data_IF_205966176175
#
_entry.id   IF_205966176175
#
_cell.length_a   1.000
_cell.length_b   1.000
_cell.length_c   1.000
_cell.angle_alpha   90.00
_cell.angle_beta   90.00
_cell.angle_gamma   90.00
#
_symmetry.space_group_name_H-M   'P 1'
#
loop_
_entity.id
_entity.type
_entity.pdbx_description
1 polymer ?
#
# COMPACT_ATOMS: atom_id res chain seq x y z
N UNK A 1 -28.45 22.46 7.28
CA UNK A 1 -27.02 21.67 7.62
C UNK A 1 -26.66 21.80 6.32
N UNK A 2 -25.36 22.39 6.00
CA UNK A 2 -24.94 22.57 4.12
C UNK A 2 -24.55 21.41 4.04
N UNK A 3 -24.70 20.34 2.74
CA UNK A 3 -23.87 18.86 2.81
C UNK A 3 -22.58 20.17 1.85
N UNK A 4 -20.99 19.89 2.48
CA UNK A 4 -20.26 20.10 1.85
C UNK A 4 -19.73 19.26 1.18
N UNK A 5 -19.90 19.59 -0.80
CA UNK A 5 -19.63 18.65 -1.51
C UNK A 5 -18.72 17.75 -1.28
N UNK A 6 -18.58 16.65 -2.17
CA UNK A 6 -17.29 15.80 -2.17
C UNK A 6 -16.48 16.44 -2.52
N UNK A 7 -16.17 17.19 -3.25
CA UNK A 7 -14.78 17.85 -3.75
C UNK A 7 -14.14 18.86 -2.95
N UNK A 8 -14.74 19.67 -1.89
CA UNK A 8 -13.85 19.97 -1.31
C UNK A 8 -12.90 19.70 -0.12
N UNK A 9 -12.43 18.30 -0.84
CA UNK A 9 -11.65 17.42 -0.05
C UNK A 9 -10.16 16.83 -0.78
N UNK A 10 -10.29 17.13 -1.71
CA UNK A 10 -9.21 16.92 -2.95
C UNK A 10 -7.74 17.00 -2.35
N UNK A 11 -6.70 16.27 -2.68
CA UNK A 11 -5.49 16.30 -1.92
C UNK A 11 -4.94 17.60 -2.49
N UNK A 12 -4.26 18.04 -2.04
CA UNK A 12 -3.02 18.70 -2.82
C UNK A 12 -1.45 18.10 -3.42
N UNK A 13 -2.04 17.97 -4.92
CA UNK A 13 -0.31 17.31 -5.33
C UNK A 13 0.45 18.15 -5.66
N UNK A 14 1.67 17.53 -4.88
CA UNK A 14 3.04 18.15 -4.55
C UNK A 14 3.86 17.14 -4.98
N UNK A 15 4.97 17.61 -5.16
CA UNK A 15 6.58 17.51 -5.96
C UNK A 15 7.84 16.90 -4.68
N UNK A 16 8.69 16.57 -4.37
CA UNK A 16 9.80 16.30 -3.94
C UNK A 16 11.03 15.70 -4.48
N UNK A 17 12.32 16.12 -3.92
CA UNK A 17 13.45 15.55 -5.27
C UNK A 17 13.97 14.70 -3.97
N UNK A 18 13.98 13.32 -4.00
CA UNK A 18 14.78 12.98 -3.49
C UNK A 18 15.75 11.75 -4.18
N UNK A 19 17.40 12.29 -3.81
CA UNK A 19 18.39 12.19 -3.91
C UNK A 19 18.09 11.98 -6.14
N UNK A 20 17.76 10.81 -6.50
CA UNK A 20 17.76 10.70 -8.18
C UNK A 20 16.76 10.51 -8.75
N UNK A 21 15.71 10.89 -7.68
CA UNK A 21 13.77 10.64 -8.19
C UNK A 21 13.47 11.81 -7.95
N UNK A 22 12.36 12.44 -8.78
CA UNK A 22 11.10 13.46 -7.88
C UNK A 22 10.31 12.55 -7.97
N UNK A 23 10.08 12.53 -6.71
CA UNK A 23 8.33 11.93 -6.20
C UNK A 23 7.10 12.82 -5.60
N UNK A 24 6.41 12.46 -6.36
CA UNK A 24 5.17 12.71 -6.38
C UNK A 24 4.40 12.24 -5.44
N UNK A 25 3.64 13.22 -4.57
CA UNK A 25 2.71 12.86 -3.34
C UNK A 25 1.49 13.29 -3.42
N UNK A 26 0.75 12.72 -2.58
CA UNK A 26 -0.99 13.92 -2.07
C UNK A 26 -0.84 13.51 -0.68
N UNK A 27 -1.09 15.42 -0.72
CA UNK A 27 -1.20 15.42 0.67
C UNK A 27 -2.70 16.32 1.11
N UNK A 28 -3.03 15.09 1.77
CA UNK A 28 -4.50 15.86 2.07
C UNK A 28 -4.67 17.23 3.30
N UNK A 29 -3.44 16.99 3.77
CA UNK A 29 -3.24 18.25 4.73
C UNK A 29 -4.15 17.52 6.45
N UNK A 30 -4.20 18.38 7.09
CA UNK A 30 -4.24 18.16 8.77
C UNK A 30 -2.94 18.55 9.29
N UNK A 31 -3.44 18.95 10.73
CA UNK A 31 -2.67 19.31 11.59
C UNK A 31 -2.29 18.25 12.50
N UNK A 32 -2.68 17.34 12.97
CA UNK A 32 -2.56 16.04 13.33
C UNK A 32 -0.81 15.44 12.76
N UNK A 33 -0.42 14.34 13.99
CA UNK A 33 0.45 13.74 13.38
C UNK A 33 0.45 13.18 12.55
N UNK A 34 1.42 13.10 11.74
CA UNK A 34 1.93 12.76 10.07
C UNK A 34 1.87 11.30 9.93
N UNK A 35 0.98 10.58 8.65
CA UNK A 35 0.60 9.17 8.52
C UNK A 35 1.28 9.71 7.38
N UNK A 36 1.76 8.34 6.66
CA UNK A 36 2.59 8.19 5.02
C UNK A 36 1.70 6.89 4.79
N UNK A 37 1.20 7.15 4.01
CA UNK A 37 0.03 5.81 3.14
C UNK A 37 0.72 4.93 1.65
N UNK A 38 1.19 3.93 1.47
CA UNK A 38 2.23 3.70 0.55
C UNK A 38 1.02 2.57 0.13
N UNK A 39 0.94 2.76 -1.28
CA UNK A 39 -0.38 1.87 -2.36
C UNK A 39 1.05 0.53 -2.85
N UNK A 40 -0.23 0.07 -3.33
CA UNK A 40 0.20 -1.71 -3.77
C UNK A 40 0.78 -1.91 -4.89
N UNK A 41 1.56 -2.63 -5.39
CA UNK A 41 2.01 -2.83 -6.64
C UNK A 41 1.29 -2.72 -8.05
N UNK A 42 1.93 -1.88 -8.59
CA UNK A 42 1.04 -1.72 -9.91
C UNK A 42 0.03 -0.54 -9.77
N UNK A 43 0.27 0.33 -8.68
CA UNK A 43 -1.11 1.28 -7.56
C UNK A 43 -0.11 2.63 -7.99
N UNK A 44 -1.05 3.24 -7.42
CA UNK A 44 -0.73 4.93 -7.25
C UNK A 44 -0.72 5.42 -6.03
N UNK A 45 -0.78 6.74 -5.49
CA UNK A 45 -1.09 7.07 -4.19
C UNK A 45 -2.73 7.67 -4.12
N UNK A 46 -3.32 7.56 -5.44
CA UNK A 46 -4.80 7.88 -5.51
C UNK A 46 -5.44 6.51 -5.30
N UNK A 47 -4.81 5.73 -4.95
CA UNK A 47 -5.79 4.34 -3.99
C UNK A 47 -6.36 4.78 -2.23
N UNK A 48 -5.77 5.56 -1.80
CA UNK A 48 -6.03 6.32 -0.41
C UNK A 48 -7.19 7.69 -1.01
N UNK A 49 -7.34 7.91 -2.17
CA UNK A 49 -8.69 8.41 -2.11
C UNK A 49 -9.85 8.93 -2.06
N UNK A 50 -10.13 7.46 -1.37
CA UNK A 50 -11.49 7.18 -0.59
C UNK A 50 -11.20 7.08 0.53
N UNK A 51 -9.89 6.77 1.27
CA UNK A 51 -9.63 6.92 2.88
C UNK A 51 -9.18 7.83 3.63
N UNK A 52 -8.34 8.29 2.73
CA UNK A 52 -7.34 9.49 3.27
C UNK A 52 -8.20 10.93 3.53
N UNK A 53 -9.63 11.03 3.12
CA UNK A 53 -10.47 12.23 3.70
C UNK A 53 -11.07 12.09 4.96
N UNK A 54 -11.06 10.47 5.70
CA UNK A 54 -11.73 10.25 6.70
C UNK A 54 -10.81 10.40 8.05
N UNK A 55 -9.41 10.21 7.41
CA UNK A 55 -8.24 10.80 8.10
C UNK A 55 -7.68 11.90 8.20
N UNK A 56 -7.91 12.93 7.45
CA UNK A 56 -7.18 14.30 7.42
C UNK A 56 -7.47 15.25 8.70
N UNK A 57 -9.21 14.67 9.33
CA UNK A 57 -9.39 15.84 10.34
C UNK A 57 -8.44 15.48 11.40
N UNK A 58 -7.84 14.92 11.85
CA UNK A 58 -7.39 13.95 13.00
C UNK A 58 -5.66 13.75 12.63
N UNK A 59 -5.02 13.49 11.43
CA UNK A 59 -4.04 13.22 11.60
C UNK A 59 -3.69 13.99 9.58
N UNK A 60 -2.48 14.51 9.83
CA UNK A 60 -1.37 15.01 8.45
C UNK A 60 -1.45 13.69 7.39
N UNK A 61 -1.84 13.49 7.00
CA UNK A 61 -2.40 12.33 5.70
C UNK A 61 -1.46 12.51 4.26
N UNK A 62 -0.25 12.19 4.14
CA UNK A 62 0.35 12.11 2.70
C UNK A 62 0.47 10.70 2.20
N UNK A 63 0.09 10.66 0.92
CA UNK A 63 0.52 9.54 0.13
C UNK A 63 1.53 9.45 -1.12
N UNK A 64 2.75 9.01 -1.19
CA UNK A 64 3.44 8.74 -2.48
C UNK A 64 2.99 8.03 -3.25
N UNK A 65 3.76 8.67 -4.46
CA UNK A 65 4.47 7.43 -5.79
C UNK A 65 5.05 7.10 -5.25
N UNK A 66 4.57 5.79 -5.15
CA UNK A 66 6.79 5.15 -4.68
C UNK A 66 7.05 5.20 -6.28
N UNK A 67 8.68 4.68 -6.08
CA UNK A 67 9.78 4.77 -7.32
C UNK A 67 8.99 3.67 -8.63
N UNK A 68 8.08 4.42 -9.47
CA UNK A 68 7.92 3.61 -10.96
C UNK A 68 6.86 3.67 -10.86
N UNK A 69 6.27 4.17 -10.06
CA UNK A 69 4.75 4.08 -10.24
C UNK A 69 4.24 5.63 -10.24
N UNK A 70 2.83 5.64 -10.38
CA UNK A 70 2.23 6.50 -10.63
C UNK A 70 3.13 7.84 -11.88
N UNK A 71 3.23 9.05 -10.96
CA UNK A 71 3.61 10.46 -11.81
C UNK A 71 5.35 10.38 -11.25
N UNK A 72 5.63 9.70 -10.44
CA UNK A 72 7.23 9.65 -9.77
C UNK A 72 7.64 9.10 -10.89
N UNK A 73 9.61 9.48 -10.88
CA UNK A 73 10.36 9.06 -12.07
C UNK A 73 10.49 7.81 -12.07
N UNK A 74 10.45 6.80 -13.33
CA UNK A 74 10.73 5.84 -13.85
C UNK A 74 12.14 5.22 -13.93
N UNK A 75 12.42 5.58 -12.48
CA UNK A 75 13.83 4.67 -12.06
C UNK A 75 14.14 3.36 -13.17
N UNK A 76 15.32 2.81 -13.94
CA UNK A 76 15.49 1.40 -14.07
C UNK A 76 16.00 0.72 -13.36
N UNK A 77 16.44 1.07 -11.69
CA UNK A 77 17.05 0.40 -10.47
C UNK A 77 16.27 0.60 -9.11
N UNK A 78 16.90 0.30 -8.42
CA UNK A 78 16.68 0.35 -7.05
C UNK A 78 15.29 0.46 -6.40
N UNK A 79 14.90 -1.12 -7.12
CA UNK A 79 13.64 -1.49 -6.07
C UNK A 79 13.73 -2.94 -4.68
N UNK A 80 15.29 -2.84 -4.30
CA UNK A 80 15.43 -3.10 -3.34
C UNK A 80 14.99 -2.72 -1.92
N UNK A 81 14.64 -3.40 -0.70
CA UNK A 81 14.19 -2.65 0.06
C UNK A 81 15.27 -1.45 0.98
N UNK A 82 16.04 -1.81 0.64
CA UNK A 82 17.25 -0.52 1.00
C UNK A 82 16.13 0.67 0.88
N UNK A 83 16.86 0.97 -0.75
CA UNK A 83 16.68 2.17 -1.87
C UNK A 83 15.37 2.43 -1.59
N UNK A 84 13.95 1.80 -1.44
CA UNK A 84 13.02 1.82 -1.50
C UNK A 84 12.46 2.22 0.29
N UNK A 85 13.24 1.96 1.29
CA UNK A 85 13.33 2.07 2.81
C UNK A 85 14.02 4.23 2.49
N UNK A 86 15.15 4.45 2.18
CA UNK A 86 15.72 5.73 1.61
C UNK A 86 14.33 6.59 0.77
N UNK A 87 13.81 5.92 0.01
CA UNK A 87 12.99 6.91 -0.69
C UNK A 87 11.91 7.66 0.14
N UNK A 88 11.32 6.38 1.27
CA UNK A 88 10.28 6.89 2.41
C UNK A 88 10.74 8.38 3.05
N UNK A 89 12.06 7.62 3.60
CA UNK A 89 12.94 8.35 4.36
C UNK A 89 13.28 9.91 4.29
N UNK A 90 13.40 9.39 3.06
CA UNK A 90 13.99 11.03 2.29
C UNK A 90 12.82 12.14 1.67
N UNK A 91 11.46 11.31 1.70
CA UNK A 91 10.30 12.06 1.76
C UNK A 91 10.08 12.24 3.37
N UNK A 92 10.14 11.84 3.94
CA UNK A 92 10.35 12.53 5.27
C UNK A 92 11.25 13.51 5.92
N UNK A 93 12.18 13.63 5.44
CA UNK A 93 13.08 14.70 5.43
C UNK A 93 12.78 15.83 4.98
N UNK A 94 12.07 15.52 3.63
CA UNK A 94 12.09 16.93 2.71
C UNK A 94 10.64 17.38 3.18
N UNK A 95 9.76 17.12 3.91
CA UNK A 95 8.65 17.63 4.98
C UNK A 95 8.97 17.33 6.08
N UNK A 96 10.27 17.81 6.18
CA UNK A 96 10.68 17.99 7.63
C UNK A 96 9.76 17.20 8.39
N UNK A 97 9.83 15.85 8.52
CA UNK A 97 8.42 14.88 9.59
C UNK A 97 10.02 14.22 10.19
N UNK A 98 10.09 14.36 11.70
CA UNK A 98 10.83 13.79 12.32
C UNK A 98 10.76 12.17 12.70
N UNK A 99 9.39 11.86 12.43
CA UNK A 99 8.88 10.60 12.84
C UNK A 99 7.22 10.76 12.35
N UNK A 100 7.06 9.21 11.51
CA UNK A 100 5.38 9.44 10.52
C UNK A 100 4.89 7.74 11.31
N UNK A 101 3.48 7.65 11.23
CA UNK A 101 3.08 6.59 10.90
C UNK A 101 3.04 6.27 9.78
N UNK A 102 2.99 4.91 9.77
CA UNK A 102 3.75 4.60 8.35
C UNK A 102 2.78 2.99 7.69
N UNK A 103 1.80 3.31 6.94
CA UNK A 103 0.58 2.17 6.65
C UNK A 103 1.41 2.08 5.12
N UNK A 104 0.71 0.93 4.81
CA UNK A 104 1.08 0.05 3.22
C UNK A 104 0.39 -0.71 2.69
N UNK A 105 -0.41 -0.65 1.99
CA UNK A 105 -1.01 -1.55 1.21
C UNK A 105 -0.29 -2.84 0.34
N UNK A 106 -0.78 -3.77 0.43
CA UNK A 106 -0.34 -5.25 -0.70
C UNK A 106 0.98 -5.51 -0.38
N UNK A 107 2.01 -4.85 -1.71
CA UNK A 107 3.37 -4.55 -1.80
C UNK A 107 3.60 -3.52 -1.19
N UNK A 108 2.85 -2.86 -1.15
CA UNK A 108 2.92 -1.22 -0.16
C UNK A 108 3.08 -1.58 1.53
N UNK A 109 2.89 -2.59 1.93
CA UNK A 109 2.64 -2.85 3.35
C UNK A 109 4.37 -3.70 3.54
N UNK A 110 4.55 -4.54 2.38
CA UNK A 110 5.86 -5.16 2.23
C UNK A 110 7.04 -3.87 2.78
N UNK A 111 6.70 -2.71 1.75
CA UNK A 111 7.98 -1.29 1.82
C UNK A 111 7.57 -0.69 3.27
N UNK A 112 6.35 -0.49 3.76
CA UNK A 112 6.18 0.11 4.81
C UNK A 112 6.65 -1.04 6.38
N UNK A 113 6.76 -2.19 6.17
CA UNK A 113 7.42 -3.05 7.14
C UNK A 113 9.18 -2.57 7.28
N UNK A 114 9.45 -2.38 5.71
CA UNK A 114 11.09 -2.54 6.04
C UNK A 114 11.47 -1.01 6.34
N UNK A 115 10.82 -0.04 5.82
CA UNK A 115 10.91 1.38 6.39
C UNK A 115 10.50 1.32 8.13
N UNK A 116 9.97 0.53 8.67
CA UNK A 116 9.86 0.23 10.47
C UNK A 116 10.98 -0.31 10.97
N UNK A 117 11.27 -1.56 10.03
CA UNK A 117 12.74 -2.68 10.58
C UNK A 117 13.85 -2.00 9.83
N UNK A 118 14.14 -0.84 8.90
CA UNK A 118 15.10 -0.56 8.73
C UNK A 118 15.76 1.50 9.18
N UNK A 119 14.60 1.36 9.28
CA UNK A 119 14.53 2.82 10.27
C UNK A 119 14.07 3.01 11.03
N UNK A 120 13.52 2.31 12.49
CA UNK A 120 12.93 2.38 13.27
C UNK A 120 12.69 3.61 14.29
N UNK A 121 13.51 4.59 14.45
CA UNK A 121 13.72 5.76 15.08
C UNK A 121 12.48 6.73 14.17
N UNK A 122 12.57 6.39 13.04
CA UNK A 122 11.54 7.59 12.32
C UNK A 122 9.98 6.46 12.14
N UNK A 123 9.53 5.95 12.56
CA UNK A 123 8.17 5.10 12.93
C UNK A 123 7.91 5.37 14.05
N UNK A 124 6.49 5.79 14.53
CA UNK A 124 5.96 5.44 15.67
C UNK A 124 4.83 4.71 15.69
N UNK A 125 4.28 4.16 14.42
CA UNK A 125 3.36 3.05 14.25
C UNK A 125 3.58 2.43 12.76
N UNK A 126 3.19 1.53 13.11
CA UNK A 126 2.77 0.66 11.33
C UNK A 126 1.82 -0.58 11.49
N UNK A 127 1.53 0.07 9.74
CA UNK A 127 0.13 -0.57 9.52
C UNK A 127 0.41 -1.30 8.17
N UNK A 128 -0.15 -2.89 8.28
CA UNK A 128 -0.07 -3.56 7.49
C UNK A 128 -1.20 -4.02 6.29
N UNK A 129 -1.94 -3.24 5.69
CA UNK A 129 -3.05 -3.29 4.86
C UNK A 129 -3.18 -4.54 4.23
N UNK A 130 -2.93 -5.71 4.26
CA UNK A 130 -3.52 -7.05 3.39
C UNK A 130 -2.58 -7.46 2.85
N UNK A 131 -1.40 -6.90 3.44
CA UNK A 131 0.08 -7.81 2.89
C UNK A 131 1.17 -7.39 3.92
N UNK A 132 2.55 -7.63 3.45
CA UNK A 132 3.50 -7.47 4.75
C UNK A 132 3.50 -8.73 5.27
N UNK A 133 2.85 -9.84 4.97
CA UNK A 133 2.65 -11.07 5.61
C UNK A 133 3.46 -12.25 4.58
N UNK A 134 3.91 -13.16 5.30
CA UNK A 134 4.75 -14.10 4.26
C UNK A 134 4.77 -15.55 4.99
N UNK A 135 4.30 -16.65 3.84
CA UNK A 135 4.93 -17.67 4.94
C UNK A 135 5.63 -17.99 5.90
N UNK A 136 5.87 -18.92 6.39
CA UNK A 136 7.27 -19.13 7.54
C UNK A 136 7.89 -20.20 6.46
N UNK A 137 8.79 -20.77 7.42
CA UNK A 137 10.00 -21.64 6.84
C UNK A 137 9.55 -22.35 6.12
N UNK A 138 8.96 -22.53 5.16
CA UNK A 138 8.57 -24.25 4.39
C UNK A 138 9.26 -23.77 3.08
N UNK A 139 9.36 -25.20 2.43
CA UNK A 139 10.68 -25.14 1.10
C UNK A 139 10.63 -24.04 0.43
N UNK A 140 10.78 -23.42 -0.05
CA UNK A 140 10.84 -22.32 -0.99
C UNK A 140 11.27 -22.67 -2.62
N UNK A 141 9.99 -21.50 -3.19
CA UNK A 141 10.63 -21.97 -4.44
C UNK A 141 11.68 -21.39 -4.95
N UNK A 142 11.83 -22.06 -6.36
CA UNK A 142 13.25 -21.24 -6.55
C UNK A 142 12.83 -19.56 -7.77
N UNK A 143 13.93 -19.12 -7.80
CA UNK A 143 13.48 -17.95 -8.48
C UNK A 143 13.02 -17.83 -9.97
N UNK A 144 13.72 -19.22 -10.61
CA UNK A 144 12.94 -19.42 -11.91
C UNK A 144 11.75 -19.65 -11.86
N UNK A 145 11.18 -20.68 -10.77
CA UNK A 145 9.73 -20.74 -10.73
C UNK A 145 9.27 -19.21 -10.29
N UNK A 146 9.20 -18.67 -9.26
CA UNK A 146 8.61 -17.41 -9.00
C UNK A 146 8.65 -16.68 -10.39
N UNK A 147 10.13 -16.15 -10.89
CA UNK A 147 9.69 -15.02 -12.15
C UNK A 147 9.10 -15.86 -13.28
N UNK A 148 8.80 -17.26 -13.27
CA UNK A 148 8.06 -17.49 -14.75
C UNK A 148 6.38 -17.27 -14.31
N UNK A 149 6.07 -16.94 -13.08
CA UNK A 149 4.35 -16.73 -13.11
C UNK A 149 4.67 -15.05 -12.29
N UNK A 150 5.64 -14.27 -11.87
CA UNK A 150 5.83 -13.08 -11.91
C UNK A 150 5.89 -12.16 -13.15
N UNK A 151 4.80 -12.40 -13.82
CA UNK A 151 3.86 -11.74 -14.90
C UNK A 151 3.35 -10.36 -14.65
N UNK A 152 3.86 -9.18 -15.17
CA UNK A 152 3.13 -8.08 -15.25
C UNK A 152 1.52 -8.17 -15.38
N UNK A 153 0.97 -7.48 -14.92
CA UNK A 153 -0.72 -7.40 -15.10
C UNK A 153 -0.91 -7.69 -16.53
N UNK A 154 -1.50 -8.28 -17.55
CA UNK A 154 -2.13 -7.81 -19.11
C UNK A 154 -3.03 -7.05 -19.46
N UNK A 155 -2.61 -5.74 -19.27
CA UNK A 155 -2.89 -4.31 -19.44
C UNK A 155 -3.54 -4.37 -21.14
N UNK A 156 -3.16 -5.23 -22.16
CA UNK A 156 -3.74 -5.11 -23.58
C UNK A 156 -4.58 -4.47 -23.84
N UNK A 157 -4.83 -4.09 -24.82
CA UNK A 157 -6.24 -3.45 -25.46
C UNK A 157 -6.67 -2.22 -25.30
N UNK A 158 -7.77 -1.71 -26.07
CA UNK A 158 -7.75 -0.21 -25.70
C UNK A 158 -8.56 0.03 -24.34
N UNK A 159 -8.44 1.97 -24.05
CA UNK A 159 -9.00 1.78 -22.40
C UNK A 159 -10.59 1.87 -22.87
N UNK A 160 -10.83 1.38 -23.20
CA UNK A 160 -13.14 0.96 -23.33
C UNK A 160 -12.68 -0.72 -22.13
N UNK A 161 -11.98 -1.47 -23.47
CA UNK A 161 -11.60 -3.15 -23.15
C UNK A 161 -10.88 -3.20 -21.59
N UNK A 162 -10.24 -1.92 -21.69
CA UNK A 162 -9.43 -2.09 -19.97
C UNK A 162 -10.13 -1.92 -18.80
N UNK A 163 -11.18 -0.40 -19.19
CA UNK A 163 -12.18 -0.54 -17.99
C UNK A 163 -12.91 -1.45 -17.82
N UNK A 164 -13.48 -1.86 -19.39
CA UNK A 164 -15.07 -3.10 -18.81
C UNK A 164 -14.15 -4.29 -18.23
N UNK A 165 -13.07 -4.56 -18.43
CA UNK A 165 -12.52 -5.42 -17.61
C UNK A 165 -12.51 -5.36 -16.32
N UNK A 166 -11.85 -4.28 -15.97
CA UNK A 166 -12.12 -3.58 -13.99
C UNK A 166 -13.20 -3.26 -13.92
N UNK A 167 -13.90 -2.95 -14.75
CA UNK A 167 -15.81 -3.19 -14.20
C UNK A 167 -16.34 -4.24 -13.72
N UNK A 168 -15.96 -5.52 -14.45
CA UNK A 168 -16.43 -6.44 -14.04
C UNK A 168 -15.51 -7.27 -12.90
N UNK A 169 -14.35 -7.11 -12.76
CA UNK A 169 -13.58 -7.85 -11.86
C UNK A 169 -13.80 -6.69 -10.30
N UNK A 170 -14.23 -5.67 -10.25
CA UNK A 170 -14.28 -4.96 -9.04
C UNK A 170 -15.99 -3.98 -9.31
N UNK A 171 -16.74 -5.44 -9.65
CA UNK A 171 -18.17 -4.52 -9.81
C UNK A 171 -19.05 -4.46 -8.56
N UNK A 172 -18.41 -5.27 -7.42
CA UNK A 172 -18.72 -4.83 -5.78
C UNK A 172 -18.92 -3.61 -5.52
N UNK A 173 -17.78 -2.57 -5.96
CA UNK A 173 -17.30 -1.46 -5.30
C UNK A 173 -16.73 -0.52 -6.24
N UNK A 174 -17.23 -0.93 -8.04
CA UNK A 174 -17.11 -0.10 -9.15
C UNK A 174 -18.17 1.19 -9.06
N UNK A 175 -17.59 2.39 -9.27
CA UNK A 175 -18.15 3.92 -8.41
C UNK A 175 -16.97 4.78 -10.21
N UNK A 176 -17.67 5.85 -10.26
CA UNK A 176 -16.92 6.82 -10.96
C UNK A 176 -15.27 7.41 -10.17
N UNK A 177 -15.63 7.15 -9.24
CA UNK A 177 -14.39 7.80 -8.41
C UNK A 177 -13.61 6.34 -8.09
N UNK A 178 -13.98 5.22 -8.16
CA UNK A 178 -12.48 4.06 -8.54
C UNK A 178 -12.38 3.91 -9.82
N UNK A 179 -12.74 4.46 -10.75
CA UNK A 179 -12.73 4.55 -12.58
C UNK A 179 -11.63 5.12 -12.93
N UNK A 180 -11.72 6.75 -12.11
CA UNK A 180 -10.49 7.97 -11.88
C UNK A 180 -9.46 7.25 -11.12
N UNK A 181 -9.39 6.30 -10.19
CA UNK A 181 -8.50 6.21 -9.42
C UNK A 181 -7.33 5.03 -10.28
N UNK A 182 -8.39 4.23 -10.69
CA UNK A 182 -7.18 3.34 -11.80
C UNK A 182 -6.79 3.77 -13.24
N UNK A 183 -7.31 4.53 -13.68
CA UNK A 183 -6.57 5.28 -15.03
C UNK A 183 -5.50 6.17 -14.25
N UNK A 184 -5.05 6.37 -12.74
CA UNK A 184 -3.66 6.61 -12.46
C UNK A 184 -2.71 6.01 -12.53
N UNK A 185 -2.82 4.68 -12.69
CA UNK A 185 -1.64 3.59 -12.56
C UNK A 185 -1.50 3.14 -14.31
N UNK A 186 -2.14 4.23 -15.17
CA UNK A 186 -1.95 3.11 -16.62
C UNK A 186 -1.71 4.92 -17.82
N UNK A 187 -1.65 4.19 -18.70
CA UNK A 187 -1.20 5.04 -19.78
C UNK A 187 -1.23 4.51 -21.10
N UNK A 188 -2.02 5.66 -22.39
CA UNK A 188 -2.18 5.13 -23.70
C UNK A 188 -0.85 5.36 -24.17
N UNK A 189 -0.55 4.18 -24.59
CA UNK A 189 0.54 4.74 -25.72
C UNK A 189 0.34 5.12 -27.21
N UNK A 190 1.44 5.16 -28.08
CA UNK A 190 1.25 6.00 -29.57
C UNK A 190 0.43 5.56 -30.57
N UNK A 191 -0.07 3.87 -30.10
CA UNK A 191 -0.33 2.74 -30.51
C UNK A 191 -2.06 2.96 -30.30
N UNK A 192 -2.13 3.35 -29.33
CA UNK A 192 -3.74 3.40 -28.60
C UNK A 192 -3.57 2.41 -27.82
N UNK A 193 -3.40 1.61 -27.45
CA UNK A 193 -2.95 0.46 -26.15
C UNK A 193 -2.77 0.61 -24.96
N UNK A 194 -3.18 0.48 -24.11
CA UNK A 194 -2.88 0.63 -22.63
C UNK A 194 -1.96 0.03 -21.95
N UNK A 195 -0.77 0.38 -21.19
CA UNK A 195 0.04 0.32 -20.49
C UNK A 195 0.10 0.46 -19.32
N UNK A 196 0.84 -0.60 -17.94
CA UNK A 196 1.01 0.12 -16.98
C UNK A 196 2.37 1.12 -16.51
N UNK A 197 1.84 1.50 -16.08
CA UNK A 197 3.22 2.84 -15.86
C UNK A 197 4.12 2.31 -15.34
N UNK A 198 4.11 0.99 -14.01
CA UNK A 198 5.47 0.19 -13.83
C UNK A 198 5.93 -0.48 -14.70
N UNK A 199 6.61 -0.54 -15.16
CA UNK A 199 7.46 -0.81 -16.37
C UNK A 199 7.81 -2.48 -16.57
N UNK A 200 7.55 -3.67 -17.06
CA UNK A 200 7.66 -4.98 -16.52
C UNK A 200 8.92 -5.22 -16.12
N UNK A 201 10.32 -4.62 -16.68
CA UNK A 201 11.45 -5.06 -16.10
C UNK A 201 11.93 -4.27 -14.37
N UNK A 202 10.84 -3.31 -14.00
CA UNK A 202 10.51 -2.91 -12.76
C UNK A 202 10.16 -3.58 -12.14
N UNK A 203 8.42 -4.16 -12.39
CA UNK A 203 7.99 -5.29 -11.56
C UNK A 203 8.92 -6.13 -11.31
N UNK A 204 9.46 -6.79 -11.96
CA UNK A 204 10.43 -8.30 -11.80
C UNK A 204 11.54 -7.79 -10.63
N UNK A 205 11.92 -6.58 -10.77
CA UNK A 205 13.29 -6.08 -10.16
C UNK A 205 12.41 -6.43 -8.61
N UNK A 206 10.69 -5.64 -8.08
CA UNK A 206 10.23 -5.80 -7.18
C UNK A 206 9.65 -7.02 -7.24
N UNK A 207 9.54 -8.14 -7.57
CA UNK A 207 9.24 -9.83 -7.18
C UNK A 207 10.56 -10.23 -6.60
N UNK A 208 11.64 -10.34 -7.47
CA UNK A 208 12.87 -10.26 -6.91
C UNK A 208 13.27 -9.77 -5.40
N UNK A 209 13.28 -8.54 -5.41
CA UNK A 209 13.23 -8.02 -3.97
C UNK A 209 12.45 -8.86 -2.63
N UNK A 210 11.36 -9.19 -3.35
CA UNK A 210 10.22 -9.74 -2.38
C UNK A 210 10.71 -11.48 -1.92
N UNK A 211 11.25 -12.05 -3.16
CA UNK A 211 11.98 -13.15 -3.17
C UNK A 211 13.04 -13.65 -2.48
N UNK A 212 13.69 -12.68 -2.49
CA UNK A 212 15.25 -12.15 -1.76
C UNK A 212 14.98 -12.14 -0.42
N UNK A 213 14.03 -10.99 0.49
CA UNK A 213 14.11 -10.71 1.68
C UNK A 213 12.56 -11.03 2.07
N UNK A 214 12.10 -12.06 2.09
CA UNK A 214 11.04 -12.14 2.70
C UNK A 214 10.39 -11.36 3.84
N UNK A 215 9.44 -11.16 3.87
CA UNK A 215 8.60 -10.12 4.87
C UNK A 215 9.07 -10.56 6.49
N UNK A 216 9.09 -12.40 6.45
CA UNK A 216 9.21 -12.40 7.87
C UNK A 216 11.05 -12.35 8.41
N UNK A 217 11.76 -12.09 7.42
CA UNK A 217 13.40 -11.57 7.48
C UNK A 217 13.32 -9.87 8.95
N UNK A 218 12.28 -9.34 8.21
CA UNK A 218 11.97 -7.74 9.06
C UNK A 218 11.18 -7.98 10.33
N UNK A 219 10.43 -8.90 10.66
CA UNK A 219 9.25 -9.00 12.14
C UNK A 219 10.04 -8.58 13.40
N UNK A 220 11.68 -9.27 13.17
CA UNK A 220 12.27 -9.30 14.59
C UNK A 220 12.71 -7.71 15.05
N UNK A 221 12.98 -6.77 14.02
CA UNK A 221 13.18 -5.91 13.58
C UNK A 221 12.12 -4.73 14.18
N UNK A 222 11.24 -4.96 14.18
CA UNK A 222 9.95 -4.02 14.16
C UNK A 222 9.87 -3.82 15.38
N UNK A 223 9.77 -2.32 15.97
CA UNK A 223 10.17 -1.49 17.47
C UNK A 223 8.83 -1.46 17.76
N UNK A 224 8.19 -0.62 17.01
CA UNK A 224 6.98 0.32 16.96
C UNK A 224 5.35 -0.73 16.88
N UNK A 225 4.39 -0.25 17.74
CA UNK A 225 2.73 -1.05 17.59
C UNK A 225 2.84 -1.19 16.01
N UNK A 226 2.46 -2.40 16.23
CA UNK A 226 1.63 -2.47 14.82
C UNK A 226 0.43 -3.25 14.88
N UNK A 227 -0.25 -2.92 13.28
CA UNK A 227 -1.97 -3.24 12.93
C UNK A 227 -1.92 -4.20 11.74
N UNK A 228 -1.78 -5.61 11.80
CA UNK A 228 -2.30 -6.15 10.98
C UNK A 228 -3.94 -6.13 10.30
N UNK A 229 -4.10 -5.55 9.29
CA UNK A 229 -5.39 -5.53 8.62
C UNK A 229 -5.66 -6.11 7.43
N UNK A 230 -5.80 -7.52 7.42
CA UNK A 230 -6.39 -8.63 6.47
C UNK A 230 -7.44 -8.46 6.02
N UNK A 231 -8.00 -8.13 4.80
CA UNK A 231 -9.13 -8.43 4.13
C UNK A 231 -9.83 -9.80 4.22
N UNK A 232 -10.90 -9.96 5.08
CA UNK A 232 -11.51 -10.99 5.39
C UNK A 232 -11.77 -11.45 3.86
N UNK A 233 -12.35 -12.87 4.27
CA UNK A 233 -12.69 -14.05 2.73
C UNK A 233 -14.64 -13.36 2.76
N UNK A 234 -14.70 -13.26 1.28
CA UNK A 234 -16.11 -13.24 1.24
C UNK A 234 -16.94 -14.75 1.74
N UNK A 235 -18.13 -14.29 2.17
CA UNK A 235 -18.55 -15.44 2.89
C UNK A 235 -18.95 -16.72 2.07
N UNK A 236 -18.58 -16.78 1.09
CA UNK A 236 -18.20 -17.95 -0.28
C UNK A 236 -17.24 -18.42 -0.43
N UNK A 237 -16.27 -18.12 -0.55
CA UNK A 237 -14.55 -18.27 0.32
C UNK A 237 -14.26 -18.49 1.53
N UNK A 238 -15.27 -18.48 2.30
CA UNK A 238 -14.59 -18.93 3.90
C UNK A 238 -14.58 -20.98 3.94
N UNK A 239 -13.12 -20.76 4.21
CA UNK A 239 -12.89 -22.07 4.42
C UNK A 239 -12.01 -22.52 2.75
N UNK A 240 -12.03 -21.64 2.16
CA UNK A 240 -11.06 -21.87 1.00
C UNK A 240 -9.44 -22.30 1.42
N UNK A 241 -8.53 -23.21 0.65
CA UNK A 241 -7.47 -23.16 0.45
C UNK A 241 -6.48 -21.65 0.37
N UNK A 242 -7.24 -21.01 -0.03
CA UNK A 242 -6.64 -19.77 -0.46
C UNK A 242 -6.84 -18.82 1.24
N UNK A 243 -8.15 -18.92 1.49
CA UNK A 243 -8.30 -18.18 3.30
C UNK A 243 -7.42 -18.94 4.36
N UNK A 244 -7.70 -20.08 4.49
CA UNK A 244 -6.19 -20.58 5.09
C UNK A 244 -5.26 -20.60 5.02
N UNK A 245 -4.41 -20.01 3.91
CA UNK A 245 -3.16 -20.19 3.78
C UNK A 245 -3.08 -18.62 3.97
N UNK A 246 -4.28 -17.30 3.71
CA UNK A 246 -4.19 -16.22 4.42
C UNK A 246 -4.16 -16.38 6.13
N UNK A 247 -4.89 -17.06 6.97
CA UNK A 247 -5.02 -17.07 8.05
C UNK A 247 -3.82 -17.40 9.09
N UNK A 248 -3.27 -18.26 8.44
CA UNK A 248 -1.95 -18.72 8.47
C UNK A 248 -0.77 -18.17 9.15
N UNK A 249 -0.44 -17.20 7.61
CA UNK A 249 0.38 -15.92 7.44
C UNK A 249 -0.27 -14.72 8.30
N UNK A 250 -0.65 -14.72 8.36
CA UNK A 250 -1.24 -13.37 9.48
C UNK A 250 -1.28 -14.33 10.85
N UNK A 251 -1.51 -15.30 11.07
CA UNK A 251 -1.09 -15.62 12.89
C UNK A 251 0.44 -15.79 12.77
N UNK A 252 0.82 -16.52 11.56
CA UNK A 252 2.43 -16.17 12.00
C UNK A 252 3.08 -14.49 12.27
N UNK A 253 2.87 -14.03 11.57
CA UNK A 253 3.51 -12.37 11.30
C UNK A 253 2.82 -11.98 12.72
N UNK A 254 1.97 -12.26 13.19
CA UNK A 254 1.14 -11.35 14.73
C UNK A 254 2.30 -12.17 15.98
N UNK A 255 2.57 -13.35 15.45
CA UNK A 255 3.60 -14.09 16.71
C UNK A 255 4.81 -13.50 16.42
N UNK A 256 4.97 -13.31 15.41
CA UNK A 256 6.70 -12.76 15.58
C UNK A 256 7.18 -11.58 15.51
N UNK A 257 5.97 -10.85 15.67
CA UNK A 257 6.04 -9.07 16.02
C UNK A 257 5.42 -8.50 17.16
N UNK A 258 6.88 -8.43 17.94
CA UNK A 258 6.03 -8.00 19.49
C UNK A 258 5.15 -7.40 19.74
N UNK A 259 4.94 -6.50 19.02
CA UNK A 259 3.66 -5.49 19.50
C UNK A 259 2.62 -5.01 18.42
N UNK A 260 2.05 -6.28 18.00
CA UNK A 260 1.32 -6.15 16.94
C UNK A 260 -0.19 -6.94 17.44
N UNK A 261 -1.01 -6.68 16.66
CA UNK A 261 -2.43 -6.70 16.48
C UNK A 261 -3.02 -7.22 15.43
N UNK A 262 -4.30 -8.21 15.16
CA UNK A 262 -5.02 -8.25 14.12
C UNK A 262 -6.63 -7.47 14.09
N UNK A 263 -6.84 -6.78 13.24
CA UNK A 263 -8.16 -6.03 12.81
C UNK A 263 -8.38 -6.94 11.64
N UNK A 264 -8.93 -7.84 11.55
CA UNK A 264 -10.47 -8.35 10.05
C UNK A 264 -10.76 -7.38 9.65
N UNK A 265 -10.87 -6.84 8.46
CA UNK A 265 -11.81 -6.16 7.80
C UNK A 265 -12.95 -7.47 7.61
N UNK A 266 -14.30 -7.71 7.67
CA UNK A 266 -14.71 -8.86 7.27
C UNK A 266 -15.30 -8.65 5.41
N UNK A 267 -15.57 -9.98 5.09
CA UNK A 267 -16.53 -9.81 3.87
C UNK A 267 -16.12 -8.44 2.51
N UNK A 268 -14.59 -8.89 2.41
CA UNK A 268 -13.98 -7.50 1.82
C UNK A 268 -13.20 -8.54 0.64
N UNK A 269 -12.41 -7.85 -0.36
CA UNK A 269 -11.70 -8.03 -0.71
C UNK A 269 -10.10 -7.40 -0.71
N UNK A 270 -9.03 -7.62 -1.28
CA UNK A 270 -7.78 -7.20 -1.69
C UNK A 270 -7.89 -5.99 -1.36
N UNK A 271 -8.30 -4.83 -2.26
CA UNK A 271 -8.79 -3.58 -2.10
C UNK A 271 -9.77 -2.50 -1.47
N UNK A 272 -9.30 -3.49 -0.28
CA UNK A 272 -9.86 -3.15 0.99
C UNK A 272 -10.81 -1.16 0.53
N UNK A 273 -9.63 -0.77 0.36
CA UNK A 273 -10.05 1.07 0.30
C UNK A 273 -10.82 1.65 -0.71
N UNK A 274 -10.85 0.76 -1.73
CA UNK A 274 -12.24 0.62 -2.64
C UNK A 274 -13.78 0.46 -2.25
N UNK A 275 -13.43 -1.01 -1.45
CA UNK A 275 -14.86 -1.38 -1.01
C UNK A 275 -15.23 -0.67 0.25
N UNK A 276 -14.55 -0.93 1.13
CA UNK A 276 -14.91 -0.47 2.24
C UNK A 276 -13.90 0.62 2.99
N UNK A 277 -13.80 1.77 2.50
CA UNK A 277 -12.75 2.70 2.91
C UNK A 277 -13.26 3.09 3.86
N UNK A 278 -14.32 4.05 4.54
CA UNK A 278 -14.66 4.18 5.57
C UNK A 278 -13.88 2.98 7.06
N UNK A 279 -14.95 2.14 6.89
CA UNK A 279 -14.22 0.70 7.59
C UNK A 279 -12.54 1.05 7.80
N UNK A 280 -11.87 0.75 6.81
CA UNK A 280 -10.39 1.04 7.23
C UNK A 280 -10.22 2.25 7.69
N UNK A 281 -10.47 3.26 7.51
CA UNK A 281 -10.20 4.50 8.05
C UNK A 281 -10.32 4.33 9.68
N UNK A 282 -11.60 3.87 10.07
CA UNK A 282 -11.91 3.54 11.31
C UNK A 282 -10.76 2.86 12.25
N UNK A 283 -10.43 1.96 11.28
CA UNK A 283 -9.53 0.89 11.99
C UNK A 283 -8.25 1.63 12.17
N UNK A 284 -8.22 2.32 11.10
CA UNK A 284 -6.48 3.24 11.27
C UNK A 284 -6.63 3.89 12.33
N UNK A 285 -7.76 4.54 12.50
CA UNK A 285 -8.06 5.51 13.52
C UNK A 285 -7.91 4.92 14.98
N UNK A 286 -8.71 4.35 14.97
CA UNK A 286 -8.82 3.56 16.52
C UNK A 286 -7.44 2.98 16.55
N UNK A 287 -6.39 2.07 16.19
CA UNK A 287 -5.00 1.99 16.11
C UNK A 287 -4.36 2.80 16.50
N UNK A 288 -4.45 4.01 15.99
CA UNK A 288 -3.27 5.30 15.90
C UNK A 288 -4.15 5.38 17.67
N UNK A 289 -4.96 6.13 17.99
CA UNK A 289 -5.61 6.17 19.17
C UNK A 289 -4.89 5.90 20.12
N UNK A 290 -5.05 4.30 20.08
CA UNK A 290 -4.95 3.47 20.99
C UNK A 290 -3.28 3.62 21.40
N UNK A 291 -2.80 3.72 19.93
CA UNK A 291 -1.21 3.59 20.05
C UNK A 291 -0.34 4.95 21.12
N UNK A 292 -0.85 5.73 21.39
CA UNK A 292 -0.55 7.17 21.60
C UNK A 292 -1.11 6.88 23.18
N UNK A 293 -2.56 6.75 23.60
CA UNK A 293 -2.24 6.30 24.98
C UNK A 293 -1.87 5.16 25.58
N UNK A 294 -0.91 4.38 25.36
CA UNK A 294 0.27 3.67 25.74
C UNK A 294 1.60 4.22 25.59
N UNK A 295 2.26 5.31 25.31
CA UNK A 295 3.18 5.98 25.29
C UNK A 295 3.15 7.61 26.68
N UNK A 296 1.90 7.67 27.01
CA UNK A 296 2.01 8.50 28.29
C UNK A 296 2.67 7.06 29.54
#
# INVERSE_FOLDING_TARGET
>A
MNTIGAWDQAAAECWADIGSIQVRYLDWGGLGKPVILLHGLASSANWYDLVAPHLRNDYRVIAPDQRGHGQTTQAGSGYDWGTLTKDVVGLMDELALAKAAVFGHSWGANVALNVAARAPDRVYALGLIDGGTSRGSGARESWEEVRARARPRNISGTREEFLDRLRTQLSFCWSDQVERIVQTMVYEDGEGAMQDILRPENHIQVMRAMWEEPASLAYPNILCPTVIIPAGPAPQQTGSERALVKQERVAAAEQAIKNSRVRWIPETVHDIGYHKPEELAQVIREFLDESFQSSV
#
